data_IF_213515555818
#
_entry.id   IF_213515555818
#
_cell.length_a   1.000
_cell.length_b   1.000
_cell.length_c   1.000
_cell.angle_alpha   90.00
_cell.angle_beta   90.00
_cell.angle_gamma   90.00
#
_symmetry.space_group_name_H-M   'P 1'
#
loop_
_entity.id
_entity.type
_entity.pdbx_description
1 polymer ?
#
# COMPACT_ATOMS: atom_id res chain seq x y z
N UNK A 1 -9.87 11.71 -6.05
CA UNK A 1 -9.85 12.49 -6.64
C UNK A 1 -8.96 11.90 -7.65
N UNK A 2 -9.04 12.39 -9.00
CA UNK A 2 -8.35 12.16 -9.94
C UNK A 2 -6.83 13.76 -9.64
N UNK A 3 -5.97 13.36 -10.18
CA UNK A 3 -4.77 13.83 -10.59
C UNK A 3 -4.99 15.62 -10.61
N UNK A 4 -6.13 15.65 -11.73
CA UNK A 4 -6.68 16.94 -12.41
C UNK A 4 -6.96 18.06 -11.66
N UNK A 5 -8.28 16.67 -10.11
CA UNK A 5 -8.78 17.41 -9.26
C UNK A 5 -7.74 18.66 -7.83
N UNK A 6 -6.99 17.64 -7.66
CA UNK A 6 -5.73 18.25 -6.84
C UNK A 6 -4.76 19.34 -7.28
N UNK A 7 -4.64 19.24 -8.27
CA UNK A 7 -3.69 20.37 -9.62
C UNK A 7 -4.51 21.43 -9.25
N UNK A 8 -5.67 21.41 -10.28
CA UNK A 8 -6.85 22.42 -10.45
C UNK A 8 -7.03 22.89 -9.12
N UNK A 9 -6.81 22.39 -7.75
CA UNK A 9 -7.72 23.24 -7.10
C UNK A 9 -6.40 23.85 -6.36
N UNK A 10 -4.82 23.35 -6.52
CA UNK A 10 -4.23 24.33 -6.55
C UNK A 10 -3.71 25.43 -7.09
N UNK A 11 -4.11 25.21 -7.95
CA UNK A 11 -3.77 26.45 -9.36
C UNK A 11 -4.67 27.76 -8.88
N UNK A 12 -6.22 27.18 -8.76
CA UNK A 12 -7.34 27.87 -8.47
C UNK A 12 -6.91 28.93 -7.05
N UNK A 13 -5.91 27.78 -5.72
CA UNK A 13 -5.68 28.90 -4.35
C UNK A 13 -4.29 29.38 -4.50
N UNK A 14 -3.82 29.90 -5.74
CA UNK A 14 -2.68 30.53 -5.96
C UNK A 14 -2.58 31.72 -6.66
N UNK A 15 -1.74 32.70 -6.93
CA UNK A 15 -1.27 33.91 -7.83
C UNK A 15 -1.37 33.14 -9.53
N UNK A 16 -1.46 33.79 -10.61
CA UNK A 16 -0.74 33.92 -11.71
C UNK A 16 0.41 33.53 -11.94
N UNK A 17 1.19 34.14 -11.13
CA UNK A 17 2.84 34.57 -10.97
C UNK A 17 3.16 32.99 -10.69
N UNK A 18 2.75 32.19 -9.66
CA UNK A 18 3.11 31.34 -9.03
C UNK A 18 2.99 29.45 -9.32
N UNK A 19 1.69 29.41 -10.27
CA UNK A 19 0.56 28.56 -10.61
C UNK A 19 1.83 27.22 -11.33
N UNK A 20 2.98 27.18 -12.35
CA UNK A 20 3.81 26.69 -12.20
C UNK A 20 4.28 26.13 -11.03
N UNK A 21 4.92 26.70 -10.02
CA UNK A 21 5.98 26.25 -8.44
C UNK A 21 4.83 25.61 -7.58
N UNK A 22 3.54 26.22 -7.76
CA UNK A 22 2.56 25.17 -6.69
C UNK A 22 2.55 24.27 -7.63
N UNK A 23 1.83 23.89 -8.96
CA UNK A 23 1.59 22.71 -9.64
C UNK A 23 2.85 21.70 -9.32
N UNK A 24 3.98 21.99 -9.84
CA UNK A 24 5.30 21.30 -9.43
C UNK A 24 5.38 20.88 -7.86
N UNK A 25 5.42 21.29 -7.20
CA UNK A 25 5.49 21.39 -5.80
C UNK A 25 4.46 20.07 -5.83
N UNK A 26 2.69 19.54 -5.90
CA UNK A 26 2.00 19.16 -5.72
C UNK A 26 2.06 17.79 -6.01
N UNK A 27 2.74 17.86 -7.53
CA UNK A 27 3.33 16.75 -8.19
C UNK A 27 4.39 15.82 -7.21
N UNK A 28 5.20 16.75 -6.87
CA UNK A 28 6.48 16.00 -5.95
C UNK A 28 5.71 15.72 -4.69
N UNK A 29 5.48 16.33 -3.68
CA UNK A 29 4.79 15.88 -2.78
C UNK A 29 3.77 14.80 -3.17
N UNK A 30 3.22 14.51 -4.24
CA UNK A 30 2.80 13.32 -4.43
C UNK A 30 3.29 12.15 -5.15
N UNK A 31 4.05 12.54 -5.78
CA UNK A 31 5.20 11.41 -6.11
C UNK A 31 5.83 10.89 -4.71
N UNK A 32 6.50 11.40 -3.75
CA UNK A 32 7.39 11.48 -2.34
C UNK A 32 6.40 10.58 -1.49
N UNK A 33 4.81 10.90 -1.53
CA UNK A 33 4.10 9.84 -0.32
C UNK A 33 3.81 8.96 -1.21
N UNK A 34 3.68 8.82 -2.89
CA UNK A 34 4.00 7.40 -3.19
C UNK A 34 5.25 6.42 -2.78
N UNK A 35 6.13 7.17 -2.77
CA UNK A 35 7.61 6.01 -2.34
C UNK A 35 7.33 5.58 -0.85
N UNK A 36 7.13 7.09 -0.20
CA UNK A 36 7.08 6.55 1.58
C UNK A 36 6.11 5.49 1.44
N UNK A 37 4.79 5.18 0.94
CA UNK A 37 3.59 4.68 1.31
C UNK A 37 4.13 2.78 1.16
N UNK A 38 5.00 2.93 0.06
CA UNK A 38 5.22 1.62 -0.75
C UNK A 38 6.27 1.22 0.36
N UNK A 39 7.48 1.85 1.14
CA UNK A 39 8.54 1.57 1.83
C UNK A 39 7.78 0.86 3.00
N UNK A 40 6.57 1.80 3.64
CA UNK A 40 5.81 1.53 4.97
C UNK A 40 4.85 -0.51 4.87
N UNK A 41 4.50 0.24 3.32
CA UNK A 41 3.43 -1.40 2.76
C UNK A 41 4.57 -2.78 2.90
N UNK A 42 5.98 -2.31 2.01
CA UNK A 42 6.50 -3.21 2.54
C UNK A 42 7.74 -3.64 3.11
N UNK A 43 7.69 -2.83 4.68
CA UNK A 43 8.05 -3.06 5.47
C UNK A 43 6.57 -3.87 6.88
N UNK A 44 5.81 -3.60 6.50
CA UNK A 44 4.25 -4.28 7.49
C UNK A 44 4.46 -5.45 6.91
N UNK A 45 4.36 -5.65 5.37
CA UNK A 45 4.53 -6.99 4.51
C UNK A 45 5.23 -8.08 4.74
N UNK A 46 6.80 -7.56 4.65
CA UNK A 46 8.02 -8.57 5.22
C UNK A 46 7.61 -8.80 6.56
N UNK A 47 7.57 -7.95 7.41
CA UNK A 47 7.40 -8.06 8.95
C UNK A 47 6.83 -9.55 9.36
N UNK A 48 5.19 -9.37 8.92
CA UNK A 48 4.29 -10.40 8.96
C UNK A 48 4.65 -11.83 7.89
N UNK A 49 4.90 -11.35 6.89
CA UNK A 49 5.92 -12.70 5.93
C UNK A 49 7.06 -13.61 6.99
N UNK A 50 7.62 -12.73 7.64
CA UNK A 50 8.56 -13.22 8.15
C UNK A 50 8.52 -14.25 9.43
N UNK A 51 7.23 -13.86 9.99
CA UNK A 51 6.51 -15.25 10.95
C UNK A 51 5.50 -15.95 10.04
N UNK A 52 5.82 -16.20 8.56
CA UNK A 52 5.19 -17.36 8.15
C UNK A 52 5.86 -18.69 8.38
N UNK A 53 7.04 -18.89 8.81
CA UNK A 53 7.57 -19.99 9.01
C UNK A 53 7.34 -20.64 10.45
N UNK A 54 6.95 -19.64 11.49
CA UNK A 54 6.26 -20.12 12.77
C UNK A 54 4.83 -20.53 12.69
N UNK A 55 3.77 -20.04 11.80
CA UNK A 55 2.53 -20.53 11.50
C UNK A 55 2.49 -21.42 10.71
N UNK A 56 3.57 -21.28 9.71
CA UNK A 56 3.39 -22.84 9.10
C UNK A 56 3.73 -24.40 10.38
N UNK A 57 4.55 -23.54 10.87
CA UNK A 57 5.29 -24.61 12.01
C UNK A 57 4.22 -25.25 13.02
N UNK A 58 3.41 -24.11 13.59
CA UNK A 58 2.09 -24.56 13.96
C UNK A 58 0.97 -25.56 13.63
N UNK A 59 0.63 -25.15 12.15
CA UNK A 59 0.21 -26.13 11.38
C UNK A 59 0.74 -27.37 11.08
N UNK A 60 1.42 -27.53 10.67
CA UNK A 60 1.98 -28.74 10.76
C UNK A 60 2.47 -29.61 11.78
N UNK A 61 3.12 -29.50 12.90
CA UNK A 61 3.55 -30.13 13.99
C UNK A 61 2.80 -30.96 14.51
N UNK A 62 1.26 -29.96 14.88
CA UNK A 62 0.12 -31.02 15.10
C UNK A 62 -0.13 -32.85 14.16
N UNK A 63 -0.15 -32.37 13.09
CA UNK A 63 -0.16 -33.18 11.84
C UNK A 63 1.39 -34.43 12.17
N UNK A 64 1.94 -34.11 12.93
CA UNK A 64 3.26 -35.27 13.32
C UNK A 64 4.36 -35.41 12.27
N UNK A 65 5.01 -33.75 11.35
CA UNK A 65 5.42 -33.85 10.87
C UNK A 65 7.12 -33.15 12.20
N UNK A 66 8.21 -33.99 11.77
CA UNK A 66 9.24 -33.73 12.34
C UNK A 66 10.12 -32.61 12.44
N UNK A 67 10.38 -31.64 13.22
CA UNK A 67 10.63 -30.30 13.18
C UNK A 67 11.79 -30.05 12.03
N UNK A 68 13.10 -31.17 11.43
CA UNK A 68 14.11 -30.82 10.67
C UNK A 68 13.45 -30.83 9.29
N UNK A 69 12.01 -31.56 9.06
CA UNK A 69 11.76 -31.01 8.08
C UNK A 69 10.70 -30.21 7.64
N UNK A 70 10.56 -29.39 8.60
CA UNK A 70 9.91 -27.43 8.39
C UNK A 70 10.55 -26.99 7.62
N UNK A 71 12.17 -26.42 7.63
CA UNK A 71 12.96 -25.56 6.64
C UNK A 71 12.91 -25.67 5.26
N UNK A 72 13.11 -27.25 4.88
CA UNK A 72 12.65 -27.49 3.65
C UNK A 72 11.25 -27.74 2.95
N UNK A 73 10.28 -27.78 3.77
CA UNK A 73 9.02 -27.91 3.63
C UNK A 73 8.69 -26.24 3.02
N UNK A 74 9.04 -24.96 4.14
CA UNK A 74 8.83 -23.73 3.65
C UNK A 74 9.60 -23.15 2.22
N UNK A 75 10.60 -23.86 2.29
CA UNK A 75 11.33 -23.35 0.97
C UNK A 75 10.95 -23.91 -0.25
N UNK A 76 10.18 -25.17 0.00
CA UNK A 76 9.38 -26.04 -1.38
C UNK A 76 8.21 -25.09 -1.37
N UNK A 77 7.29 -24.86 -0.34
CA UNK A 77 6.05 -23.87 -0.71
C UNK A 77 6.57 -23.04 -1.09
N UNK A 78 7.63 -21.78 -0.69
CA UNK A 78 7.84 -20.93 -1.46
C UNK A 78 8.36 -20.32 -2.87
N UNK A 79 9.02 -21.77 -2.81
CA UNK A 79 9.17 -21.69 -4.58
C UNK A 79 8.36 -22.74 -5.21
N UNK A 80 7.06 -22.49 -4.80
CA UNK A 80 6.08 -23.73 -5.44
C UNK A 80 6.40 -24.50 -6.30
N UNK A 81 7.64 -25.47 -5.76
CA UNK A 81 8.63 -26.65 -6.13
C UNK A 81 7.92 -28.04 -6.11
N UNK A 82 7.17 -28.61 -6.56
CA UNK A 82 6.29 -29.51 -6.43
C UNK A 82 7.57 -30.68 -6.33
N UNK A 83 8.43 -30.54 -6.90
CA UNK A 83 9.71 -31.91 -6.69
C UNK A 83 10.10 -32.25 -5.27
N UNK A 84 10.71 -30.46 -4.61
CA UNK A 84 10.79 -30.67 -3.73
C UNK A 84 9.94 -30.74 -2.65
N UNK A 85 8.85 -30.25 -2.71
CA UNK A 85 7.46 -30.98 -1.82
C UNK A 85 7.70 -32.00 -1.47
N UNK A 86 8.14 -33.32 -2.72
CA UNK A 86 7.70 -34.79 -2.72
C UNK A 86 8.86 -35.58 -1.96
N UNK A 87 10.27 -34.65 -2.04
CA UNK A 87 10.98 -34.40 -1.59
C UNK A 87 11.17 -34.67 0.06
N UNK A 88 10.58 -34.08 0.59
CA UNK A 88 10.24 -34.02 2.30
C UNK A 88 9.73 -35.05 2.64
N UNK A 89 10.75 -35.72 3.96
CA UNK A 89 10.70 -36.77 4.61
C UNK A 89 9.43 -36.73 5.26
N UNK A 90 8.49 -37.61 5.27
CA UNK A 90 7.05 -37.52 6.03
C UNK A 90 5.91 -36.61 5.78
N UNK A 91 5.99 -36.36 4.14
CA UNK A 91 5.17 -35.04 3.97
C UNK A 91 3.89 -35.87 3.34
N UNK A 92 2.42 -36.20 3.65
CA UNK A 92 1.29 -36.38 3.80
C UNK A 92 0.74 -35.05 3.11
N UNK A 93 -0.03 -35.32 1.93
CA UNK A 93 -1.28 -34.37 0.92
C UNK A 93 -2.05 -33.39 2.37
N UNK A 94 -2.18 -34.04 3.55
CA UNK A 94 -2.90 -33.54 4.38
C UNK A 94 -1.85 -32.17 5.33
N UNK A 95 -1.03 -32.41 4.95
CA UNK A 95 0.31 -31.86 5.64
C UNK A 95 0.75 -30.54 4.36
N UNK A 96 0.80 -31.05 3.39
CA UNK A 96 1.02 -29.40 2.33
C UNK A 96 -0.48 -28.87 1.98
N UNK A 97 -1.83 -29.45 2.11
CA UNK A 97 -3.00 -28.43 2.69
C UNK A 97 -2.84 -27.17 3.67
N UNK A 98 -2.37 -28.14 4.98
CA UNK A 98 -2.14 -26.90 6.02
C UNK A 98 -1.25 -26.10 5.86
N UNK A 99 0.00 -26.61 6.05
CA UNK A 99 0.90 -25.59 5.19
C UNK A 99 1.16 -24.62 3.93
N UNK A 100 -0.04 -24.72 3.15
CA UNK A 100 -0.22 -24.04 2.22
C UNK A 100 -1.14 -23.42 2.28
N UNK A 101 -2.62 -23.45 3.41
CA UNK A 101 -3.24 -22.67 3.74
C UNK A 101 -3.00 -21.96 4.95
N UNK A 102 -1.72 -22.17 5.73
CA UNK A 102 -1.34 -21.20 7.05
C UNK A 102 -0.38 -20.07 6.39
N UNK A 103 0.06 -20.59 4.99
CA UNK A 103 0.92 -19.71 4.13
C UNK A 103 0.25 -18.35 3.98
N UNK A 104 -1.35 -19.00 2.93
CA UNK A 104 -2.16 -18.51 2.86
C UNK A 104 -2.87 -17.09 3.95
N UNK A 105 -2.95 -17.74 5.09
CA UNK A 105 -3.64 -17.25 5.88
C UNK A 105 -2.78 -15.95 6.28
N UNK A 106 -1.33 -15.93 6.57
CA UNK A 106 -0.04 -15.20 6.57
C UNK A 106 0.06 -14.15 5.61
N UNK A 107 -0.18 -14.45 4.12
CA UNK A 107 -0.46 -13.50 3.20
C UNK A 107 -1.91 -12.82 3.64
N UNK A 108 -2.54 -13.33 3.73
CA UNK A 108 -4.01 -12.70 4.13
C UNK A 108 -4.12 -11.40 5.14
N UNK A 109 -3.31 -12.05 6.77
CA UNK A 109 -2.85 -11.10 7.52
C UNK A 109 -2.15 -9.69 7.64
N UNK A 110 -1.11 -10.71 6.50
CA UNK A 110 0.12 -9.53 5.93
C UNK A 110 -0.86 -8.44 5.03
N UNK A 111 -1.71 -8.66 4.41
CA UNK A 111 -2.27 -7.71 3.74
C UNK A 111 -3.44 -6.29 4.43
N UNK A 112 -3.76 -7.00 5.55
CA UNK A 112 -4.75 -6.61 6.54
C UNK A 112 -4.26 -5.69 6.94
N UNK A 113 -3.07 -5.79 7.56
CA UNK A 113 -1.84 -5.18 8.10
C UNK A 113 -1.91 -3.52 7.32
N UNK A 114 -1.46 -3.96 5.98
CA UNK A 114 -1.41 -2.87 4.63
C UNK A 114 -2.24 -2.17 4.80
N UNK A 115 -3.79 -2.68 4.51
CA UNK A 115 -5.02 -2.41 4.33
C UNK A 115 -5.32 -0.96 5.39
N UNK A 116 -5.06 -1.64 7.05
CA UNK A 116 -5.19 -0.77 8.12
C UNK A 116 -4.61 0.44 8.25
N UNK A 117 -3.28 -0.12 7.72
CA UNK A 117 -2.43 1.35 7.45
C UNK A 117 -2.32 2.35 6.50
N UNK A 118 -3.27 1.97 5.70
CA UNK A 118 -3.60 2.59 4.34
C UNK A 118 -4.74 3.52 4.95
N UNK A 119 -5.79 2.70 5.55
CA UNK A 119 -6.99 3.57 5.82
C UNK A 119 -6.74 4.63 7.14
N UNK A 120 -5.27 4.42 8.02
CA UNK A 120 -4.90 5.62 8.96
C UNK A 120 -4.71 6.74 8.13
N UNK A 121 -4.16 6.45 7.19
CA UNK A 121 -3.32 7.94 6.23
C UNK A 121 -4.24 8.27 5.49
N UNK A 122 -5.44 7.38 5.15
CA UNK A 122 -6.50 8.03 4.45
C UNK A 122 -7.69 9.09 4.77
N UNK A 123 -7.90 8.42 6.66
CA UNK A 123 -8.27 8.98 7.35
C UNK A 123 -7.87 10.50 7.90
N UNK A 124 -6.41 11.04 7.76
CA UNK A 124 -5.84 12.10 7.73
C UNK A 124 -5.68 12.71 7.10
N UNK A 125 -5.87 12.35 5.76
CA UNK A 125 -6.15 13.26 4.49
C UNK A 125 -7.34 13.91 4.40
N UNK A 126 -8.28 13.20 4.65
CA UNK A 126 -9.81 12.90 4.87
C UNK A 126 -10.34 14.38 5.80
N UNK A 127 -9.30 14.09 7.06
CA UNK A 127 -9.41 15.41 8.12
C UNK A 127 -8.72 16.50 7.28
N UNK A 128 -7.39 16.30 6.64
CA UNK A 128 -6.95 17.89 6.09
C UNK A 128 -7.69 18.53 5.02
N UNK A 129 -8.36 17.58 4.48
CA UNK A 129 -9.19 17.78 2.97
C UNK A 129 -10.72 18.94 3.57
N UNK A 130 -10.75 18.55 4.86
CA UNK A 130 -12.24 18.88 5.79
C UNK A 130 -11.75 20.53 5.58
N UNK A 131 -10.65 20.54 6.11
CA UNK A 131 -9.80 22.41 6.59
C UNK A 131 -9.49 22.76 4.63
N UNK A 132 -9.74 22.13 3.91
CA UNK A 132 -8.91 22.98 2.50
C UNK A 132 -9.99 23.97 2.01
N UNK A 133 -9.43 25.36 1.82
CA UNK A 133 -9.97 26.75 1.92
C UNK A 133 -10.87 26.94 0.60
N UNK A 134 -12.35 27.00 0.72
CA UNK A 134 -12.95 27.25 -0.43
C UNK A 134 -12.69 28.84 -1.29
N UNK A 135 -11.77 29.62 -2.02
CA UNK A 135 -11.68 30.71 -2.99
C UNK A 135 -12.70 31.04 -3.31
N UNK A 136 -13.94 31.08 -2.39
CA UNK A 136 -15.15 31.96 -3.32
C UNK A 136 -14.84 33.08 -3.39
N UNK A 137 -14.17 34.22 -3.33
CA UNK A 137 -13.82 35.30 -2.92
C UNK A 137 -13.33 35.80 -4.77
N UNK A 138 -12.20 34.74 -5.18
CA UNK A 138 -11.65 34.99 -5.97
C UNK A 138 -12.90 34.83 -7.60
N UNK A 139 -13.66 33.88 -7.45
CA UNK A 139 -14.69 33.93 -8.06
C UNK A 139 -15.75 34.97 -8.20
N UNK A 140 -15.16 36.05 -8.41
CA UNK A 140 -15.54 37.22 -8.62
C UNK A 140 -15.97 37.50 -10.62
N UNK A 141 -16.58 38.65 -10.61
CA UNK A 141 -16.85 38.82 -12.71
C UNK A 141 -15.78 39.82 -13.05
N UNK A 142 -14.53 39.70 -12.40
CA UNK A 142 -13.21 40.38 -12.94
C UNK A 142 -12.62 39.65 -14.07
N UNK A 143 -12.53 40.02 -14.87
CA UNK A 143 -11.55 39.20 -15.94
C UNK A 143 -10.11 40.03 -15.54
N UNK A 144 -9.41 39.17 -15.24
CA UNK A 144 -7.68 39.09 -14.60
C UNK A 144 -7.05 39.63 -16.24
N UNK A 145 -7.54 38.88 -17.26
CA UNK A 145 -7.31 39.19 -18.14
C UNK A 145 -8.15 40.01 -19.37
N UNK A 146 -8.81 41.18 -18.92
CA UNK A 146 -9.67 41.45 -20.43
C UNK A 146 -8.96 41.64 -21.52
N UNK A 147 -9.43 41.28 -22.74
CA UNK A 147 -9.30 41.34 -24.17
C UNK A 147 -9.26 43.06 -24.69
N UNK A 148 -10.39 43.71 -24.00
CA UNK A 148 -10.70 44.83 -24.36
C UNK A 148 -10.06 45.83 -23.09
N UNK A 149 -9.24 46.79 -24.01
CA UNK A 149 -8.64 47.84 -22.81
C UNK A 149 -9.84 48.76 -22.59
N UNK A 150 -9.34 48.97 -21.08
CA UNK A 150 -10.55 50.11 -20.36
C UNK A 150 -10.25 51.63 -21.30
N UNK A 151 -11.44 52.06 -21.96
CA UNK A 151 -11.37 53.44 -22.54
C UNK A 151 -12.07 54.49 -21.30
#
# INVERSE_FOLDING_TARGET
>A
MTLTTLVTTAQVSTPPQLIAIASGLVISVRSLGGTIGIAIYNALFTSEMGRAPDRIAAAVLPLGLSPDSLGPLVAALSTRNQTALRAVPGISPDVIQAASGALLDTYVLAFRHVWIAAACFVAVAAVAAAFLFDPKAEFNMTVDAPVEKSS
#
